data_IF_449677009005
#
_entry.id   IF_449677009005
#
_cell.length_a   1.000
_cell.length_b   1.000
_cell.length_c   1.000
_cell.angle_alpha   90.00
_cell.angle_beta   90.00
_cell.angle_gamma   90.00
#
_symmetry.space_group_name_H-M   'P 1'
#
loop_
_entity.id
_entity.type
_entity.pdbx_description
1 polymer ?
#
# COMPACT_ATOMS: atom_id res chain seq x y z
N UNK A 1 8.79 8.80 20.45
CA UNK A 1 7.49 9.11 19.33
C UNK A 1 8.16 10.51 19.42
N UNK A 2 8.10 10.81 18.27
CA UNK A 2 8.07 12.63 17.79
C UNK A 2 7.84 12.41 16.11
N UNK A 3 7.05 13.80 16.05
CA UNK A 3 7.02 13.70 14.14
C UNK A 3 8.43 14.60 13.96
N UNK A 4 9.09 14.11 12.68
CA UNK A 4 9.85 14.50 12.22
C UNK A 4 10.00 16.06 11.95
N UNK A 5 11.46 16.73 11.82
CA UNK A 5 11.39 18.08 12.17
C UNK A 5 11.69 19.09 10.24
N UNK A 6 11.10 17.81 9.51
CA UNK A 6 10.90 18.10 8.56
C UNK A 6 9.33 18.29 8.22
N UNK A 7 8.75 17.65 8.75
CA UNK A 7 7.03 17.95 9.11
C UNK A 7 6.72 18.87 9.71
N UNK A 8 7.33 18.75 11.17
CA UNK A 8 6.92 20.42 11.87
C UNK A 8 7.01 19.79 13.43
N UNK A 9 6.41 20.45 14.71
CA UNK A 9 6.69 20.08 15.65
C UNK A 9 5.34 18.93 16.20
N UNK A 10 5.29 18.50 17.71
CA UNK A 10 4.28 17.75 18.55
C UNK A 10 3.54 18.85 18.55
N UNK A 11 3.70 20.26 18.65
CA UNK A 11 3.03 20.96 19.14
C UNK A 11 1.64 21.31 18.24
N UNK A 12 2.33 21.32 16.95
CA UNK A 12 1.33 21.33 15.75
C UNK A 12 1.25 20.40 15.35
N UNK A 13 1.24 18.93 15.61
CA UNK A 13 0.45 17.98 14.97
C UNK A 13 -0.49 17.73 16.09
N UNK A 14 -0.49 17.74 17.72
CA UNK A 14 -1.74 17.88 18.51
C UNK A 14 -2.40 19.17 17.97
N UNK A 15 -2.13 20.28 17.23
CA UNK A 15 -3.10 21.36 16.74
C UNK A 15 -4.06 20.47 15.69
N UNK A 16 -3.02 19.97 14.91
CA UNK A 16 -3.37 19.24 13.80
C UNK A 16 -4.75 18.16 13.98
N UNK A 17 -4.48 17.59 15.01
CA UNK A 17 -5.39 16.80 15.47
C UNK A 17 -6.68 17.08 16.14
N UNK A 18 -6.86 18.61 16.97
CA UNK A 18 -7.63 19.16 17.33
C UNK A 18 -7.91 19.81 16.16
N UNK A 19 -8.13 20.32 15.28
CA UNK A 19 -8.56 21.22 14.03
C UNK A 19 -9.39 19.85 13.14
N UNK A 20 -8.66 18.77 12.98
CA UNK A 20 -9.28 17.86 12.51
C UNK A 20 -10.60 17.34 13.00
N UNK A 21 -10.68 17.25 14.24
CA UNK A 21 -11.66 16.99 15.12
C UNK A 21 -12.77 17.81 15.08
N UNK A 22 -12.56 19.15 15.01
CA UNK A 22 -13.07 20.30 15.05
C UNK A 22 -14.14 20.18 13.88
N UNK A 23 -13.67 19.41 12.64
CA UNK A 23 -14.01 19.02 11.49
C UNK A 23 -15.24 17.92 11.19
N UNK A 24 -15.12 16.96 12.35
CA UNK A 24 -15.87 15.61 12.27
C UNK A 24 -14.40 14.28 11.38
N UNK A 25 -13.41 15.27 11.37
CA UNK A 25 -12.26 14.30 10.70
C UNK A 25 -11.47 13.75 11.65
N UNK A 26 -10.95 12.38 11.28
CA UNK A 26 -10.18 11.72 12.27
C UNK A 26 -8.36 11.71 11.52
N UNK A 27 -7.57 11.99 11.89
CA UNK A 27 -6.53 11.20 11.67
C UNK A 27 -6.16 9.94 11.22
N UNK A 28 -5.58 9.18 10.42
CA UNK A 28 -5.15 7.98 10.35
C UNK A 28 -3.93 7.93 9.97
N UNK A 29 -2.94 7.27 10.97
CA UNK A 29 -1.12 7.21 10.96
C UNK A 29 -0.73 5.92 9.75
N UNK A 30 -0.09 5.63 9.28
CA UNK A 30 0.71 4.70 8.94
C UNK A 30 1.42 3.64 9.87
N UNK A 31 1.33 2.76 9.96
CA UNK A 31 1.82 1.92 11.28
C UNK A 31 2.62 0.58 10.79
N UNK A 32 3.99 1.09 10.74
CA UNK A 32 5.34 0.44 9.88
C UNK A 32 5.82 -0.80 11.80
N UNK A 33 5.12 -2.25 11.75
CA UNK A 33 5.35 -2.78 12.59
C UNK A 33 6.04 -4.02 12.04
N UNK A 34 5.97 -4.40 10.97
CA UNK A 34 7.59 -6.02 10.43
C UNK A 34 8.43 -5.73 10.59
N UNK A 35 8.97 -4.19 10.14
CA UNK A 35 10.31 -3.79 10.07
C UNK A 35 10.46 -2.21 11.02
N UNK A 36 11.74 -2.06 11.41
CA UNK A 36 12.06 -0.60 11.84
C UNK A 36 13.17 -0.57 11.07
N UNK A 37 13.69 1.33 10.90
CA UNK A 37 14.85 1.77 10.29
C UNK A 37 15.92 1.06 10.72
N UNK A 38 17.41 0.93 10.03
CA UNK A 38 18.42 1.07 10.67
C UNK A 38 19.21 1.34 11.32
N UNK A 39 18.90 2.99 11.10
CA UNK A 39 18.86 4.37 12.00
C UNK A 39 18.23 3.98 13.99
N UNK A 40 17.18 2.96 14.05
CA UNK A 40 16.73 2.95 15.21
C UNK A 40 17.84 2.19 15.97
N UNK A 41 17.47 2.67 17.31
CA UNK A 41 18.83 2.81 18.22
C UNK A 41 18.63 1.47 18.77
N UNK A 42 17.73 0.55 18.81
CA UNK A 42 17.59 -0.78 19.35
C UNK A 42 18.63 -1.99 17.95
N UNK A 43 18.66 -1.30 16.98
CA UNK A 43 19.12 -2.19 15.98
C UNK A 43 20.78 -1.95 15.82
N UNK A 44 21.13 -0.69 15.92
CA UNK A 44 22.38 -0.12 15.82
C UNK A 44 23.27 -0.74 17.70
N UNK A 45 22.42 -0.66 19.02
CA UNK A 45 22.56 -1.54 19.79
C UNK A 45 22.57 -3.28 19.19
N UNK A 46 21.98 -4.12 18.48
CA UNK A 46 22.09 -4.95 18.22
C UNK A 46 23.23 -5.59 17.02
N UNK A 47 23.34 -4.22 16.12
CA UNK A 47 24.66 -4.77 15.62
C UNK A 47 26.12 -4.08 16.44
N UNK A 48 26.33 -3.82 17.24
CA UNK A 48 27.55 -3.35 17.82
C UNK A 48 27.55 -4.61 19.19
N UNK A 49 26.57 -5.34 19.36
CA UNK A 49 26.75 -6.38 20.22
C UNK A 49 25.77 -7.60 19.90
N UNK A 50 26.26 -8.18 19.05
CA UNK A 50 25.28 -8.91 18.40
C UNK A 50 24.70 -10.24 19.33
N UNK A 51 24.99 -10.60 20.45
CA UNK A 51 25.10 -11.53 21.53
C UNK A 51 24.34 -10.81 23.00
N UNK A 52 24.27 -9.57 22.82
CA UNK A 52 23.55 -8.35 23.76
C UNK A 52 22.11 -8.72 23.89
N UNK A 53 21.58 -8.06 24.65
CA UNK A 53 20.44 -7.53 24.92
C UNK A 53 18.99 -7.26 24.11
N UNK A 54 19.67 -7.17 22.60
CA UNK A 54 18.98 -6.44 21.65
C UNK A 54 18.94 -7.30 20.80
N UNK A 55 19.95 -8.15 20.35
CA UNK A 55 20.27 -9.08 19.31
C UNK A 55 18.46 -9.88 19.00
N UNK A 56 18.21 -10.31 20.07
CA UNK A 56 16.65 -11.18 20.45
C UNK A 56 15.55 -10.36 19.65
N UNK A 57 15.63 -8.77 19.23
CA UNK A 57 14.93 -8.22 18.85
C UNK A 57 14.50 -8.08 17.34
N UNK A 58 15.65 -8.32 16.68
CA UNK A 58 15.60 -8.93 15.21
C UNK A 58 15.71 -10.68 14.91
N UNK A 59 15.90 -11.06 13.84
CA UNK A 59 16.11 -12.11 13.47
C UNK A 59 17.18 -12.14 13.18
N UNK A 60 18.54 -12.37 14.28
CA UNK A 60 20.08 -12.48 14.14
C UNK A 60 20.30 -13.82 13.65
N UNK A 61 20.53 -14.85 12.79
CA UNK A 61 20.71 -15.96 12.52
C UNK A 61 21.89 -16.47 12.24
N UNK A 62 22.43 -17.44 12.87
CA UNK A 62 24.36 -17.49 12.00
C UNK A 62 23.79 -18.51 10.66
N UNK A 63 24.87 -17.83 10.30
CA UNK A 63 25.56 -18.27 8.49
C UNK A 63 26.04 -19.82 8.83
N UNK A 64 25.86 -20.82 7.78
CA UNK A 64 25.53 -21.80 7.35
C UNK A 64 27.04 -21.93 6.07
N UNK A 65 28.02 -22.64 6.78
CA UNK A 65 29.23 -22.80 5.57
C UNK A 65 29.78 -21.44 5.40
N UNK A 66 29.53 -20.52 5.86
CA UNK A 66 29.88 -18.81 6.11
C UNK A 66 29.03 -18.01 4.85
N UNK A 67 27.92 -19.20 4.41
CA UNK A 67 26.79 -18.32 3.62
C UNK A 67 25.52 -17.95 4.33
N UNK A 68 24.95 -16.87 3.85
CA UNK A 68 23.31 -16.83 4.38
C UNK A 68 22.47 -17.90 5.18
N UNK A 69 22.00 -17.72 6.19
CA UNK A 69 21.46 -18.81 6.82
C UNK A 69 20.61 -19.60 5.72
N UNK A 70 20.00 -19.21 4.53
CA UNK A 70 18.59 -19.55 3.87
C UNK A 70 18.97 -18.48 2.73
N UNK A 71 18.33 -19.17 1.30
CA UNK A 71 17.86 -18.44 0.05
C UNK A 71 16.85 -17.44 -0.45
N UNK A 72 16.48 -16.81 0.22
CA UNK A 72 15.39 -15.62 -0.04
C UNK A 72 16.15 -14.75 -0.74
N UNK A 73 15.25 -14.46 -1.32
CA UNK A 73 14.69 -12.91 -2.50
C UNK A 73 14.05 -11.67 -1.70
N UNK A 74 14.57 -10.83 -1.11
CA UNK A 74 13.61 -9.72 -0.55
C UNK A 74 12.36 -9.30 -1.47
N UNK A 75 11.69 -8.25 -1.10
CA UNK A 75 10.86 -8.08 -2.21
C UNK A 75 11.42 -6.97 -3.11
N UNK A 76 12.72 -6.07 -2.90
CA UNK A 76 13.09 -5.33 -3.51
C UNK A 76 14.01 -5.49 -4.59
N UNK A 77 14.13 -6.97 -4.33
CA UNK A 77 15.16 -7.46 -5.39
C UNK A 77 16.28 -8.01 -4.08
N UNK A 78 17.52 -8.63 -4.78
CA UNK A 78 18.54 -9.09 -4.07
C UNK A 78 18.52 -9.90 -2.97
N UNK A 79 18.99 -10.43 -2.03
CA UNK A 79 19.27 -11.39 -0.97
C UNK A 79 18.56 -10.73 0.26
N UNK A 80 17.89 -11.38 0.89
CA UNK A 80 17.14 -11.02 2.18
C UNK A 80 18.10 -11.06 3.85
N UNK A 81 18.99 -11.45 3.57
CA UNK A 81 19.97 -11.23 4.50
C UNK A 81 21.50 -10.84 4.46
N UNK A 82 21.80 -10.13 5.39
CA UNK A 82 22.66 -9.05 5.42
C UNK A 82 24.04 -9.60 6.36
N UNK A 83 24.99 -9.34 5.71
CA UNK A 83 26.01 -10.02 6.99
C UNK A 83 25.99 -8.71 8.19
N UNK A 84 26.36 -9.50 9.42
CA UNK A 84 25.97 -8.45 10.87
C UNK A 84 27.62 -8.30 11.02
N UNK A 85 28.11 -7.12 11.29
CA UNK A 85 29.75 -6.86 11.34
C UNK A 85 30.40 -7.82 12.33
N UNK A 86 31.36 -8.40 11.85
CA UNK A 86 32.09 -8.85 13.36
C UNK A 86 31.82 -9.99 14.11
N UNK A 87 30.85 -10.60 13.21
CA UNK A 87 30.11 -11.95 13.55
C UNK A 87 29.61 -12.80 12.37
N UNK A 88 29.53 -14.29 13.03
CA UNK A 88 28.77 -15.02 12.15
C UNK A 88 27.60 -15.26 11.94
N UNK A 89 26.79 -14.28 12.59
CA UNK A 89 25.10 -14.32 12.02
C UNK A 89 24.90 -13.34 10.78
N UNK A 90 23.76 -13.44 10.37
CA UNK A 90 23.33 -12.32 9.41
C UNK A 90 21.96 -11.77 9.96
N UNK A 91 21.30 -10.87 9.43
CA UNK A 91 19.85 -10.27 10.29
C UNK A 91 18.74 -10.70 8.83
N UNK A 92 17.96 -10.84 9.40
CA UNK A 92 16.87 -10.48 8.27
C UNK A 92 15.84 -9.07 7.89
N UNK A 93 16.11 -9.22 6.35
CA UNK A 93 15.04 -7.60 5.64
C UNK A 93 14.65 -8.38 4.64
N UNK A 94 13.03 -8.69 4.92
CA UNK A 94 12.46 -8.91 4.15
C UNK A 94 11.79 -8.02 3.01
N UNK A 95 12.37 -6.67 3.32
CA UNK A 95 12.53 -5.31 2.28
C UNK A 95 13.67 -4.80 1.96
N UNK A 96 13.80 -3.33 2.04
CA UNK A 96 15.32 -3.17 2.03
C UNK A 96 16.31 -3.44 3.32
N UNK A 97 17.83 -3.64 2.84
CA UNK A 97 18.40 -3.76 4.03
C UNK A 97 18.23 -2.68 5.28
N UNK A 98 17.99 -1.62 4.99
CA UNK A 98 17.94 -0.79 5.95
C UNK A 98 16.67 -0.50 6.88
N UNK A 99 15.70 -1.63 6.29
CA UNK A 99 14.80 -2.12 7.24
C UNK A 99 14.72 -3.18 7.86
N UNK A 100 15.51 -3.49 8.68
CA UNK A 100 15.38 -4.95 9.85
C UNK A 100 14.03 -5.68 10.14
N UNK A 101 13.91 -6.59 9.66
CA UNK A 101 12.70 -7.20 10.69
C UNK A 101 12.28 -7.26 12.10
N UNK A 102 11.52 -6.86 12.73
CA UNK A 102 11.13 -7.20 13.86
C UNK A 102 11.16 -8.96 14.44
N UNK A 103 11.82 -9.55 15.40
CA UNK A 103 11.18 -10.35 15.80
C UNK A 103 9.83 -10.54 16.65
N UNK A 104 8.85 -10.75 16.01
CA UNK A 104 7.35 -10.79 17.06
C UNK A 104 7.63 -12.51 17.85
N UNK A 105 7.93 -12.77 17.32
CA UNK A 105 7.89 -14.12 18.37
C UNK A 105 8.69 -13.53 19.91
N UNK A 106 9.24 -12.24 20.00
CA UNK A 106 9.53 -12.09 20.95
C UNK A 106 8.95 -11.51 21.87
N UNK A 107 8.07 -11.42 23.19
CA UNK A 107 7.36 -10.50 23.60
C UNK A 107 6.99 -9.18 24.03
N UNK A 108 8.99 -9.05 24.42
CA UNK A 108 8.99 -7.65 24.74
C UNK A 108 9.24 -6.72 23.13
N UNK A 109 9.49 -7.07 22.22
CA UNK A 109 9.66 -6.69 20.92
C UNK A 109 7.68 -6.24 21.29
N UNK A 110 7.15 -7.42 21.00
CA UNK A 110 5.56 -6.85 20.87
C UNK A 110 5.01 -5.87 21.97
N UNK A 111 5.25 -5.91 23.38
CA UNK A 111 4.73 -5.38 24.49
C UNK A 111 5.48 -3.63 24.08
N UNK A 112 6.69 -3.53 23.26
CA UNK A 112 7.15 -2.08 22.85
C UNK A 112 6.29 -1.45 21.53
N UNK A 113 6.13 -2.70 21.12
CA UNK A 113 5.25 -1.98 19.71
C UNK A 113 3.60 -0.98 20.03
N UNK A 114 3.11 -2.48 21.28
CA UNK A 114 1.50 -1.93 22.02
C UNK A 114 1.65 -0.50 22.55
N UNK A 115 3.26 -0.42 23.47
CA UNK A 115 2.98 0.59 23.78
C UNK A 115 3.20 2.18 23.32
N UNK A 116 3.93 1.90 21.83
CA UNK A 116 4.04 2.87 20.99
C UNK A 116 2.40 3.17 20.15
N UNK A 117 1.86 2.23 20.24
CA UNK A 117 0.19 2.24 19.07
C UNK A 117 -0.28 2.74 20.14
N UNK A 118 -0.90 3.02 21.28
CA UNK A 118 -1.24 3.07 22.59
C UNK A 118 -0.75 4.73 22.81
N UNK A 119 0.78 5.03 22.94
CA UNK A 119 0.80 6.40 23.08
C UNK A 119 0.17 7.23 21.81
N UNK A 120 0.41 6.76 20.55
CA UNK A 120 -0.14 7.68 19.94
C UNK A 120 -2.02 8.03 19.63
N UNK A 121 -2.63 6.87 20.11
CA UNK A 121 -3.99 6.99 20.24
C UNK A 121 -4.24 7.86 21.54
N UNK A 122 -3.10 7.73 22.51
CA UNK A 122 -3.90 8.66 23.92
C UNK A 122 -3.88 10.16 22.92
N UNK A 123 -2.97 10.20 22.14
CA UNK A 123 -2.58 12.14 21.69
C UNK A 123 -3.93 12.66 21.06
N UNK A 124 -4.77 11.01 20.70
CA UNK A 124 -6.48 11.31 19.98
C UNK A 124 -6.46 10.93 18.66
N UNK A 125 -5.38 10.35 18.12
CA UNK A 125 -5.61 9.46 16.95
C UNK A 125 -6.29 8.80 16.38
N UNK A 126 -7.04 8.69 15.36
CA UNK A 126 -8.33 8.28 15.20
C UNK A 126 -7.95 6.86 15.07
N UNK A 127 -6.84 6.48 14.08
CA UNK A 127 -6.57 4.97 14.02
C UNK A 127 -4.96 4.92 13.01
N UNK A 128 -4.87 3.70 12.33
CA UNK A 128 -4.04 3.38 11.80
C UNK A 128 -4.31 2.59 10.10
N UNK A 129 -3.90 2.89 9.43
CA UNK A 129 -3.29 1.95 8.21
C UNK A 129 -2.40 1.30 8.53
N UNK A 130 -2.14 -0.46 8.37
CA UNK A 130 -1.12 -1.00 8.98
C UNK A 130 -0.38 -1.73 7.68
N UNK A 131 0.83 -1.24 7.69
CA UNK A 131 1.93 -1.74 6.53
C UNK A 131 2.11 -3.58 7.02
N UNK A 132 1.87 -4.07 5.61
CA UNK A 132 2.77 -5.36 5.14
C UNK A 132 2.08 -6.19 6.52
N UNK A 133 1.07 -6.23 7.27
CA UNK A 133 0.87 -6.70 8.52
C UNK A 133 1.02 -8.61 8.21
N UNK A 134 0.39 -8.78 6.97
CA UNK A 134 0.74 -10.29 7.20
C UNK A 134 1.95 -10.90 7.58
N UNK A 135 3.71 -10.08 7.01
CA UNK A 135 4.36 -10.49 7.20
C UNK A 135 5.56 -10.84 9.10
N UNK A 136 4.34 -10.15 10.10
CA UNK A 136 4.68 -10.44 10.98
C UNK A 136 5.06 -11.63 11.65
N UNK A 137 4.42 -12.66 11.09
CA UNK A 137 4.53 -13.97 11.35
C UNK A 137 5.41 -15.03 10.08
N UNK A 138 6.29 -15.64 10.90
CA UNK A 138 7.44 -16.05 9.65
C UNK A 138 7.42 -17.62 10.93
N UNK A 139 7.76 -18.27 9.25
CA UNK A 139 8.57 -19.77 9.79
C UNK A 139 10.05 -19.72 10.43
N UNK A 140 10.41 -19.18 11.41
CA UNK A 140 11.69 -18.78 12.06
C UNK A 140 12.19 -20.01 11.85
N UNK A 141 12.27 -21.42 11.54
CA UNK A 141 13.00 -21.98 10.66
C UNK A 141 14.18 -21.79 9.90
N UNK A 142 13.88 -20.72 9.08
CA UNK A 142 13.95 -20.22 7.69
C UNK A 142 14.68 -21.24 6.73
N UNK A 143 14.11 -22.12 6.92
CA UNK A 143 14.50 -23.59 5.74
C UNK A 143 14.75 -22.55 4.06
N UNK A 144 16.19 -22.86 3.04
CA UNK A 144 16.08 -23.30 2.01
C UNK A 144 14.88 -24.05 1.31
N UNK A 145 14.73 -22.87 -0.13
CA UNK A 145 13.99 -23.86 -0.99
C UNK A 145 14.37 -24.03 -2.35
N UNK A 146 13.66 -24.50 -3.73
CA UNK A 146 14.21 -24.28 -4.80
C UNK A 146 13.67 -22.93 -5.26
N UNK A 147 15.17 -22.32 -6.15
CA UNK A 147 15.28 -21.51 -6.35
C UNK A 147 13.66 -21.41 -7.56
N UNK A 148 13.16 -20.02 -7.81
CA UNK A 148 12.26 -19.62 -8.29
C UNK A 148 12.72 -18.37 -9.64
N UNK A 149 13.99 -18.62 -9.99
CA UNK A 149 14.25 -17.32 -10.51
C UNK A 149 16.23 -18.34 -11.18
N UNK A 150 16.60 -17.29 -11.43
CA UNK A 150 18.19 -17.48 -12.25
C UNK A 150 19.22 -17.32 -11.48
N UNK A 151 19.01 -16.48 -10.69
CA UNK A 151 19.83 -16.02 -9.30
C UNK A 151 20.03 -16.79 -8.06
N UNK A 152 19.10 -18.37 -8.39
CA UNK A 152 19.30 -18.80 -7.22
C UNK A 152 18.84 -18.86 -5.85
N UNK A 153 18.21 -17.64 -5.61
CA UNK A 153 16.83 -17.22 -4.63
C UNK A 153 15.38 -17.70 -4.78
N UNK A 154 15.13 -17.42 -4.04
CA UNK A 154 13.56 -18.02 -3.79
C UNK A 154 12.89 -16.61 -2.92
N UNK A 155 11.39 -16.56 -3.24
CA UNK A 155 10.63 -15.03 -2.92
C UNK A 155 10.43 -15.43 -1.44
N UNK A 156 10.95 -14.31 -0.63
CA UNK A 156 10.67 -14.48 0.97
C UNK A 156 9.29 -14.17 1.35
N UNK A 157 8.45 -14.19 -0.02
CA UNK A 157 7.10 -14.99 0.76
C UNK A 157 6.92 -16.16 1.20
N UNK A 158 7.53 -16.91 0.88
CA UNK A 158 7.86 -18.37 1.32
C UNK A 158 7.73 -18.49 2.64
N UNK A 159 8.14 -17.78 3.44
CA UNK A 159 8.24 -17.68 4.65
C UNK A 159 7.13 -17.42 5.37
N UNK A 160 6.11 -16.69 4.88
CA UNK A 160 4.81 -16.49 5.39
C UNK A 160 3.80 -17.44 4.77
N UNK A 161 4.10 -18.04 3.51
CA UNK A 161 2.97 -18.92 2.22
C UNK A 161 2.69 -20.52 3.69
N UNK A 162 4.52 -20.29 4.02
CA UNK A 162 4.25 -21.95 5.09
C UNK A 162 4.29 -21.55 6.34
N UNK A 163 3.65 -20.37 6.94
CA UNK A 163 3.07 -20.78 8.56
C UNK A 163 2.11 -20.08 8.76
N UNK A 164 1.68 -20.60 10.05
CA UNK A 164 0.36 -20.63 10.14
C UNK A 164 -0.01 -19.25 11.66
N UNK A 165 -0.95 -19.48 12.30
CA UNK A 165 -0.74 -18.58 13.06
C UNK A 165 -0.54 -16.97 13.68
N UNK A 166 -0.83 -16.07 11.69
CA UNK A 166 -0.93 -15.00 12.69
C UNK A 166 -1.63 -14.27 13.27
N UNK A 167 -3.33 -15.05 13.16
CA UNK A 167 -4.27 -14.23 13.85
C UNK A 167 -4.13 -14.04 15.44
N UNK A 168 -2.98 -14.81 15.99
CA UNK A 168 -2.83 -15.15 17.36
C UNK A 168 -1.98 -13.39 17.26
N UNK A 169 -1.06 -13.06 16.86
CA UNK A 169 -0.69 -11.80 16.85
C UNK A 169 -1.49 -10.82 16.82
N UNK A 170 -2.15 -11.13 15.67
CA UNK A 170 -3.40 -9.87 15.37
C UNK A 170 -4.10 -9.55 16.68
N UNK A 171 -4.90 -11.03 17.19
CA UNK A 171 -5.37 -10.99 18.27
C UNK A 171 -4.83 -10.22 19.44
N UNK A 172 -3.63 -10.30 19.78
CA UNK A 172 -3.11 -9.99 20.90
C UNK A 172 -2.71 -8.49 20.61
N UNK A 173 -2.84 -7.85 19.37
CA UNK A 173 -2.72 -6.16 19.27
C UNK A 173 -3.62 -5.65 19.28
N UNK A 174 -5.26 -6.61 19.38
CA UNK A 174 -6.27 -5.70 18.91
C UNK A 174 -6.57 -5.99 20.32
N UNK A 175 -6.64 -6.02 21.28
CA UNK A 175 -6.84 -6.32 22.45
C UNK A 175 -5.93 -5.63 23.87
N UNK A 176 -4.49 -5.59 23.10
CA UNK A 176 -3.65 -4.40 23.88
C UNK A 176 -3.65 -2.87 23.33
N UNK A 177 -4.50 -2.89 21.99
CA UNK A 177 -4.31 -1.25 21.33
C UNK A 177 -5.49 -1.40 21.36
N UNK A 178 -5.99 -1.20 19.81
CA UNK A 178 -7.06 -0.82 19.09
C UNK A 178 -8.22 -0.81 19.79
N UNK A 179 -9.03 -1.80 20.19
CA UNK A 179 -9.97 -2.17 20.81
C UNK A 179 -10.68 -1.58 22.51
N UNK A 180 -9.16 -0.71 22.87
CA UNK A 180 -9.08 0.23 24.06
C UNK A 180 -9.65 1.63 23.60
N UNK A 181 -9.50 2.22 22.55
CA UNK A 181 -9.84 3.29 21.92
C UNK A 181 -11.02 3.31 20.81
N UNK A 182 -11.69 2.18 20.53
CA UNK A 182 -12.38 1.77 19.07
C UNK A 182 -12.01 2.69 18.21
N UNK A 183 -10.72 2.32 18.00
CA UNK A 183 -10.28 3.11 16.42
C UNK A 183 -10.17 2.03 15.80
N UNK A 184 -9.34 2.91 14.18
CA UNK A 184 -10.39 2.60 12.84
C UNK A 184 -9.14 1.94 12.60
N UNK A 185 -9.11 1.02 11.86
CA UNK A 185 -8.00 0.13 11.05
C UNK A 185 -8.16 -0.41 10.13
N UNK A 186 -6.77 -0.21 9.41
CA UNK A 186 -7.03 -0.85 7.68
C UNK A 186 -5.61 -1.55 7.30
N UNK A 187 -6.00 -2.68 7.19
CA UNK A 187 -4.74 -3.69 7.01
C UNK A 187 -4.39 -3.42 5.65
N UNK A 188 -2.99 -3.43 5.44
CA UNK A 188 -2.44 -4.11 4.13
C UNK A 188 -2.09 -4.85 3.91
N UNK A 189 -2.96 -6.16 3.32
CA UNK A 189 -2.84 -7.69 3.52
C UNK A 189 -2.37 -8.10 1.96
N UNK A 190 -1.48 -8.73 2.12
CA UNK A 190 -0.75 -9.54 0.26
C UNK A 190 -0.57 -11.18 0.84
N UNK A 191 -1.13 -11.83 -0.62
CA UNK A 191 -0.56 -13.22 0.33
C UNK A 191 -1.74 -13.69 0.78
N UNK A 192 -2.99 -13.61 1.10
CA UNK A 192 -3.68 -14.24 2.11
C UNK A 192 -4.16 -15.32 1.87
N UNK A 193 -4.39 -16.12 2.96
CA UNK A 193 -4.64 -17.70 2.34
C UNK A 193 -6.37 -17.34 2.60
N UNK A 194 -6.94 -18.51 1.20
CA UNK A 194 -7.86 -18.28 1.02
C UNK A 194 -9.15 -18.60 2.33
N UNK A 195 -8.69 -19.32 3.30
CA UNK A 195 -9.65 -19.39 4.64
C UNK A 195 -9.32 -17.85 5.52
N UNK A 196 -8.40 -17.33 5.18
CA UNK A 196 -7.45 -16.32 6.36
C UNK A 196 -8.35 -15.07 6.17
N UNK A 197 -9.25 -14.60 5.52
CA UNK A 197 -10.50 -13.36 5.13
C UNK A 197 -11.15 -13.05 6.21
N UNK A 198 -11.37 -14.01 6.55
CA UNK A 198 -12.29 -13.73 8.12
C UNK A 198 -11.26 -13.24 9.65
N UNK A 199 -10.02 -13.88 9.53
CA UNK A 199 -8.83 -13.17 10.40
C UNK A 199 -8.74 -12.01 10.58
N UNK A 200 -9.07 -11.06 9.18
CA UNK A 200 -8.61 -9.78 9.13
C UNK A 200 -9.63 -9.21 9.07
N UNK A 201 -10.81 -9.04 8.45
CA UNK A 201 -12.36 -8.59 8.63
C UNK A 201 -13.55 -9.06 9.15
N UNK A 202 -14.48 -8.71 9.51
CA UNK A 202 -15.48 -9.06 9.70
C UNK A 202 -15.94 -9.03 11.61
N UNK A 203 -16.84 -9.35 11.82
CA UNK A 203 -17.08 -9.33 13.40
C UNK A 203 -16.28 -9.63 14.45
N UNK A 204 -15.43 -10.70 13.96
CA UNK A 204 -14.49 -11.45 14.89
C UNK A 204 -13.23 -11.00 14.16
N UNK A 205 -13.33 -10.83 13.12
CA UNK A 205 -12.03 -9.92 12.36
C UNK A 205 -11.17 -8.85 13.32
N UNK A 206 -9.93 -8.93 13.55
CA UNK A 206 -8.68 -8.02 13.86
C UNK A 206 -8.32 -6.69 13.55
N UNK A 207 -9.47 -6.24 12.40
CA UNK A 207 -9.39 -5.04 11.49
C UNK A 207 -10.65 -4.73 11.24
N UNK A 208 -10.89 -3.48 11.35
CA UNK A 208 -11.87 -2.68 10.83
C UNK A 208 -12.16 -2.76 9.11
N UNK A 209 -11.38 -2.66 8.68
CA UNK A 209 -11.26 -2.91 7.15
C UNK A 209 -9.96 -3.40 6.69
N UNK A 210 -9.68 -4.21 5.20
CA UNK A 210 -8.26 -3.79 4.37
C UNK A 210 -8.61 -3.76 3.40
N UNK A 211 -7.28 -3.31 2.46
CA UNK A 211 -7.56 -2.93 1.36
C UNK A 211 -7.62 -4.10 0.20
N UNK A 212 -8.77 -3.14 -0.88
CA UNK A 212 -9.09 -4.47 -2.13
C UNK A 212 -7.55 -4.36 -2.82
N UNK A 213 -7.15 -5.49 -3.04
CA UNK A 213 -6.06 -5.37 -4.11
C UNK A 213 -6.61 -6.61 -4.98
N UNK A 214 -7.35 -6.90 -5.30
CA UNK A 214 -7.79 -8.21 -6.28
C UNK A 214 -7.74 -7.69 -7.31
N UNK A 215 -7.77 -6.17 -7.93
CA UNK A 215 -7.13 -5.48 -9.59
C UNK A 215 -5.92 -5.39 -9.50
N UNK A 216 -4.99 -5.77 -8.73
CA UNK A 216 -3.78 -5.16 -8.85
C UNK A 216 -2.74 -5.89 -10.12
N UNK A 217 -3.26 -7.43 -9.74
CA UNK A 217 -2.39 -8.35 -10.21
C UNK A 217 -2.53 -8.36 -11.53
N UNK A 218 -3.97 -8.19 -11.82
CA UNK A 218 -4.34 -8.41 -13.64
C UNK A 218 -3.34 -7.34 -14.58
N UNK A 219 -2.64 -6.62 -13.97
CA UNK A 219 -1.34 -6.06 -14.76
C UNK A 219 0.13 -7.11 -15.06
N UNK A 220 0.26 -7.80 -13.62
CA UNK A 220 1.55 -8.53 -13.59
C UNK A 220 1.97 -9.34 -14.39
N UNK A 221 3.39 -9.22 -14.98
CA UNK A 221 3.75 -9.81 -15.86
C UNK A 221 4.49 -11.23 -15.23
N UNK A 222 4.83 -12.28 -15.60
CA UNK A 222 5.09 -13.69 -14.98
C UNK A 222 6.99 -13.52 -14.71
N UNK A 223 7.36 -12.72 -15.47
CA UNK A 223 9.19 -12.18 -15.27
C UNK A 223 9.39 -10.96 -14.98
N UNK A 224 8.34 -10.02 -14.81
CA UNK A 224 8.68 -9.11 -13.95
C UNK A 224 7.95 -7.42 -14.85
N UNK A 225 8.04 -6.15 -14.99
CA UNK A 225 7.24 -5.72 -15.07
C UNK A 225 7.53 -4.85 -17.08
N UNK A 226 8.50 -5.81 -17.82
CA UNK A 226 8.65 -5.76 -19.13
C UNK A 226 7.76 -6.90 -19.82
N UNK A 227 7.23 -7.77 -19.07
CA UNK A 227 6.19 -8.61 -19.41
C UNK A 227 4.98 -8.62 -19.03
N UNK A 228 4.65 -7.36 -18.58
CA UNK A 228 2.93 -6.74 -17.67
C UNK A 228 2.12 -6.53 -19.15
N UNK A 229 0.70 -6.47 -18.47
CA UNK A 229 -0.13 -6.66 -19.60
C UNK A 229 -1.01 -5.13 -19.36
N UNK A 230 -1.71 -4.87 -20.33
CA UNK A 230 -2.62 -3.91 -20.38
C UNK A 230 -3.92 -4.47 -19.33
N UNK A 231 -4.43 -3.85 -19.19
CA UNK A 231 -5.92 -4.18 -18.21
C UNK A 231 -6.55 -4.62 -19.49
N UNK A 232 -7.29 -6.01 -19.01
CA UNK A 232 -8.43 -6.51 -19.74
C UNK A 232 -9.64 -5.93 -18.71
N UNK A 233 -10.47 -5.56 -19.77
CA UNK A 233 -11.82 -4.71 -18.64
C UNK A 233 -12.75 -5.77 -17.88
N UNK A 234 -13.16 -6.77 -19.74
CA UNK A 234 -13.83 -7.98 -18.00
C UNK A 234 -13.26 -8.27 -17.46
N UNK A 235 -12.09 -8.95 -17.16
CA UNK A 235 -11.52 -9.25 -16.35
C UNK A 235 -11.88 -8.75 -15.56
N UNK A 236 -11.23 -7.64 -15.39
CA UNK A 236 -10.80 -6.24 -14.14
C UNK A 236 -12.38 -6.33 -13.55
N UNK A 237 -13.70 -6.06 -14.14
CA UNK A 237 -15.03 -6.34 -14.18
C UNK A 237 -15.43 -7.61 -13.08
N UNK A 238 -14.90 -8.66 -13.55
CA UNK A 238 -14.91 -10.18 -13.03
C UNK A 238 -14.75 -10.24 -11.53
N UNK A 239 -13.32 -9.25 -11.11
CA UNK A 239 -12.61 -9.23 -10.40
C UNK A 239 -13.16 -8.47 -9.23
N UNK A 240 -13.63 -7.52 -9.87
CA UNK A 240 -14.12 -6.29 -9.01
C UNK A 240 -15.57 -7.24 -8.13
N UNK A 241 -16.43 -7.79 -9.22
CA UNK A 241 -17.96 -8.18 -8.73
C UNK A 241 -17.21 -9.42 -7.37
N UNK A 242 -16.29 -10.11 -8.27
CA UNK A 242 -15.84 -11.39 -7.29
C UNK A 242 -15.92 -10.83 -5.64
N UNK A 243 -14.57 -9.73 -5.63
CA UNK A 243 -14.43 -8.88 -4.57
C UNK A 243 -15.53 -8.56 -3.55
N UNK A 244 -16.44 -7.81 -4.19
CA UNK A 244 -17.92 -7.75 -4.18
C UNK A 244 -18.71 -8.84 -2.88
N UNK A 245 -18.74 -9.63 -4.43
CA UNK A 245 -19.42 -11.29 -3.38
C UNK A 245 -18.32 -12.23 -1.95
N UNK A 246 -17.57 -11.54 -2.31
CA UNK A 246 -16.95 -12.50 -1.52
C UNK A 246 -17.14 -11.53 0.13
N UNK A 247 -17.27 -10.33 0.00
CA UNK A 247 -17.76 -9.73 1.37
C UNK A 247 -19.19 -9.53 1.58
N UNK A 248 -20.01 -10.59 1.08
CA UNK A 248 -21.54 -10.27 1.62
C UNK A 248 -21.57 -10.60 2.91
N UNK A 249 -21.79 -10.07 4.06
CA UNK A 249 -22.53 -11.19 5.16
C UNK A 249 -20.95 -10.92 6.25
N UNK A 250 -19.76 -10.04 5.97
CA UNK A 250 -18.49 -10.37 5.99
C UNK A 250 -18.25 -9.14 6.82
N UNK A 251 -17.88 -8.47 5.86
CA UNK A 251 -17.34 -6.95 6.12
C UNK A 251 -17.26 -5.94 5.02
N UNK A 252 -16.02 -5.03 5.30
CA UNK A 252 -15.79 -4.15 4.12
C UNK A 252 -14.24 -4.01 3.63
N UNK A 253 -14.32 -4.19 2.69
CA UNK A 253 -13.35 -3.65 1.76
C UNK A 253 -12.96 -2.23 2.11
N UNK A 254 -11.50 -1.83 2.07
CA UNK A 254 -10.94 -0.58 1.45
C UNK A 254 -10.86 -0.48 0.05
N UNK A 255 -12.08 0.25 -0.79
CA UNK A 255 -12.15 0.51 -2.08
C UNK A 255 -10.68 1.60 -2.68
N UNK A 256 -9.93 0.88 -3.80
CA UNK A 256 -8.68 1.88 -4.02
C UNK A 256 -8.78 1.43 -5.83
N UNK A 257 -8.10 2.67 -6.34
CA UNK A 257 -7.93 2.81 -7.72
C UNK A 257 -6.70 2.83 -7.84
N UNK A 258 -5.73 3.67 -6.66
CA UNK A 258 -4.67 3.93 -6.73
C UNK A 258 -4.00 4.37 -5.51
N UNK A 259 -2.51 4.54 -5.00
CA UNK A 259 -2.73 4.66 -3.57
C UNK A 259 -0.43 4.96 -3.61
N UNK A 260 -0.18 5.09 -2.68
CA UNK A 260 1.88 5.65 -2.76
C UNK A 260 2.43 4.76 -3.54
N UNK A 261 2.30 3.19 -3.78
CA UNK A 261 2.96 2.04 -4.36
C UNK A 261 2.82 2.01 -5.24
N UNK A 262 1.76 2.08 -6.04
CA UNK A 262 1.33 1.74 -7.46
C UNK A 262 1.48 3.04 -8.56
N UNK A 263 1.03 3.00 -9.34
CA UNK A 263 1.17 3.67 -10.60
C UNK A 263 -0.41 4.20 -10.61
N UNK A 264 -0.62 5.28 -11.19
CA UNK A 264 -1.73 6.67 -11.18
C UNK A 264 -2.84 5.28 -12.15
N UNK A 265 -4.16 5.86 -11.24
CA UNK A 265 -5.26 4.69 -11.43
C UNK A 265 -6.18 5.17 -13.12
N UNK A 266 -5.80 6.16 -13.25
CA UNK A 266 -6.18 6.57 -14.44
C UNK A 266 -5.59 6.75 -16.05
N UNK A 267 -3.88 5.95 -15.91
CA UNK A 267 -3.15 5.38 -16.80
C UNK A 267 -3.01 3.93 -16.74
N UNK A 268 -3.51 3.10 -15.19
CA UNK A 268 -2.88 1.99 -15.52
C UNK A 268 -4.53 1.79 -16.23
N UNK A 269 -5.26 2.04 -15.32
CA UNK A 269 -7.25 1.14 -15.70
C UNK A 269 -7.34 1.50 -17.32
N UNK A 270 -7.09 2.99 -17.90
CA UNK A 270 -8.00 3.55 -18.77
C UNK A 270 -6.67 3.26 -20.25
N UNK A 271 -6.93 3.07 -21.25
CA UNK A 271 -6.11 2.82 -22.78
C UNK A 271 -6.32 4.46 -23.00
N UNK A 272 -4.92 4.46 -23.59
CA UNK A 272 -4.90 5.95 -23.96
C UNK A 272 -5.77 6.68 -24.23
N UNK A 273 -6.72 6.24 -25.34
CA UNK A 273 -8.10 7.23 -25.69
C UNK A 273 -9.32 7.26 -24.69
N UNK A 274 -8.99 7.19 -23.56
CA UNK A 274 -10.27 6.90 -22.79
C UNK A 274 -9.62 7.59 -21.34
N UNK A 275 -8.22 8.23 -21.68
CA UNK A 275 -7.56 8.61 -20.29
C UNK A 275 -8.26 10.16 -20.73
N UNK A 276 -9.00 10.44 -20.83
CA UNK A 276 -9.92 11.96 -20.54
C UNK A 276 -10.92 11.78 -19.19
N UNK A 277 -11.22 12.76 -19.74
CA UNK A 277 -12.70 13.33 -18.44
C UNK A 277 -13.59 12.24 -17.56
N UNK A 278 -14.06 11.41 -19.23
CA UNK A 278 -15.35 10.89 -18.50
C UNK A 278 -14.67 9.74 -18.37
N UNK A 279 -13.27 8.94 -18.90
CA UNK A 279 -12.73 7.48 -18.70
C UNK A 279 -12.30 8.08 -16.92
N UNK A 280 -11.87 9.17 -16.31
CA UNK A 280 -11.56 9.30 -14.67
C UNK A 280 -12.98 9.36 -14.63
N UNK A 281 -14.05 9.71 -14.65
CA UNK A 281 -15.43 10.14 -13.93
C UNK A 281 -15.78 8.41 -13.74
N UNK A 282 -15.80 7.71 -14.85
CA UNK A 282 -15.86 6.20 -14.59
C UNK A 282 -15.17 5.15 -13.81
N UNK A 283 -14.13 5.68 -13.59
CA UNK A 283 -13.09 5.08 -12.28
C UNK A 283 -13.32 5.34 -11.00
N UNK A 284 -13.52 6.84 -11.09
CA UNK A 284 -14.42 7.57 -9.75
C UNK A 284 -16.16 6.79 -9.36
N UNK A 285 -16.86 6.88 -10.12
CA UNK A 285 -18.02 5.89 -10.28
C UNK A 285 -17.71 4.33 -9.47
N UNK A 286 -16.81 4.01 -10.37
CA UNK A 286 -16.31 2.67 -9.67
C UNK A 286 -16.05 2.29 -8.03
N UNK A 287 -14.89 3.05 -7.49
CA UNK A 287 -14.86 3.11 -6.41
C UNK A 287 -15.17 3.83 -5.56
N UNK A 288 -16.10 4.94 -5.39
CA UNK A 288 -17.04 5.47 -4.71
C UNK A 288 -18.77 4.54 -4.20
N UNK A 289 -18.91 4.19 -5.65
CA UNK A 289 -20.58 3.73 -5.40
C UNK A 289 -20.63 2.27 -5.27
N UNK A 290 -19.47 1.36 -5.10
CA UNK A 290 -19.57 -0.13 -4.74
C UNK A 290 -19.15 0.16 -3.66
N UNK A 291 -20.11 -1.20 -2.32
CA UNK A 291 -20.07 -1.29 -1.20
C UNK A 291 -18.38 -1.16 -0.58
N UNK A 292 -18.27 -0.86 0.63
CA UNK A 292 -16.80 -0.69 0.95
C UNK A 292 -16.42 0.51 1.49
N UNK A 293 -15.36 1.04 2.06
CA UNK A 293 -14.75 1.98 1.98
C UNK A 293 -14.15 3.22 1.12
N UNK A 294 -14.65 3.86 0.97
CA UNK A 294 -14.11 4.54 -0.45
C UNK A 294 -12.78 5.24 -0.25
N UNK A 295 -11.45 4.86 -0.41
CA UNK A 295 -9.93 5.33 -0.16
C UNK A 295 -9.57 6.20 -1.49
N UNK A 296 -9.41 7.62 -1.53
CA UNK A 296 -9.46 8.77 -2.50
C UNK A 296 -7.70 8.93 -2.23
N UNK A 297 -7.09 8.94 -3.23
CA UNK A 297 -5.32 9.13 -3.28
C UNK A 297 -5.36 10.41 -3.78
N UNK A 298 -4.00 11.15 -3.04
CA UNK A 298 -4.39 12.70 -3.39
C UNK A 298 -3.96 12.85 -4.98
N UNK A 299 -4.49 13.67 -5.88
CA UNK A 299 -4.26 13.80 -7.09
C UNK A 299 -5.46 12.94 -8.05
N UNK A 300 -5.60 11.67 -7.39
CA UNK A 300 -6.72 10.96 -8.23
C UNK A 300 -8.41 11.50 -8.54
N UNK A 301 -8.76 12.72 -7.77
CA UNK A 301 -9.71 13.48 -7.56
C UNK A 301 -9.96 14.07 -8.81
N UNK A 302 -8.66 14.94 -9.04
CA UNK A 302 -8.52 15.59 -10.36
C UNK A 302 -7.92 15.09 -11.60
N UNK A 303 -7.73 13.12 -11.23
CA UNK A 303 -7.04 13.07 -12.55
C UNK A 303 -6.12 12.91 -13.05
N UNK A 304 -4.61 13.04 -11.87
CA UNK A 304 -3.32 12.81 -12.60
C UNK A 304 -3.49 11.64 -12.98
N UNK A 305 -2.26 11.72 -13.95
CA UNK A 305 -1.75 10.71 -14.74
C UNK A 305 -0.15 10.16 -14.41
N UNK A 306 0.49 8.97 -15.19
CA UNK A 306 1.54 9.05 -14.98
C UNK A 306 2.56 9.86 -15.74
N UNK A 307 3.86 9.86 -15.01
CA UNK A 307 5.05 11.71 -15.43
C UNK A 307 6.03 10.24 -16.33
N UNK A 308 6.05 10.86 -17.76
CA UNK A 308 7.04 10.56 -18.75
C UNK A 308 8.49 11.06 -18.39
N UNK A 309 9.43 9.76 -18.32
CA UNK A 309 10.47 10.21 -17.71
C UNK A 309 11.86 9.91 -19.12
N UNK A 310 13.14 10.80 -19.47
CA UNK A 310 13.54 10.27 -20.70
C UNK A 310 14.90 9.14 -20.05
N UNK A 311 15.19 9.01 -18.52
CA UNK A 311 16.20 8.85 -18.06
C UNK A 311 15.59 7.83 -16.50
N UNK A 312 16.80 7.05 -16.33
CA UNK A 312 16.46 6.15 -15.20
C UNK A 312 16.80 7.02 -14.18
N UNK A 313 17.86 7.88 -14.24
CA UNK A 313 18.44 8.56 -13.22
C UNK A 313 17.23 9.40 -12.66
N UNK A 314 15.75 9.99 -13.44
CA UNK A 314 15.25 10.77 -13.26
C UNK A 314 14.40 9.95 -12.12
N UNK A 315 13.93 8.58 -11.96
CA UNK A 315 13.27 7.92 -10.94
C UNK A 315 14.77 7.72 -9.54
N UNK A 316 13.56 7.59 -8.49
CA UNK A 316 14.39 7.29 -6.91
C UNK A 316 14.14 6.29 -6.65
N UNK A 317 12.51 5.79 -6.80
CA UNK A 317 11.89 4.30 -6.48
C UNK A 317 13.02 3.33 -6.47
N UNK A 318 14.07 2.12 -5.88
CA UNK A 318 14.43 1.24 -5.76
C UNK A 318 13.71 0.28 -6.18
N UNK A 319 12.78 -0.38 -6.68
CA UNK A 319 12.04 -1.24 -7.30
C UNK A 319 11.58 -0.96 -8.82
N UNK A 320 11.89 0.48 -9.32
CA UNK A 320 12.15 0.84 -10.29
C UNK A 320 13.18 0.69 -10.99
N UNK A 321 14.26 0.66 -10.50
CA UNK A 321 15.48 0.52 -11.08
C UNK A 321 15.91 -0.88 -10.96
N UNK A 322 15.64 -1.53 -9.93
CA UNK A 322 15.69 -3.22 -10.18
C UNK A 322 15.01 -3.16 -11.53
N UNK A 323 13.90 -3.28 -11.65
CA UNK A 323 12.83 -3.42 -12.54
C UNK A 323 13.52 -3.52 -13.90
N UNK A 324 14.21 -1.95 -13.99
CA UNK A 324 14.34 -1.40 -15.21
C UNK A 324 16.05 -2.13 -15.83
N UNK A 325 16.65 -2.76 -14.93
CA UNK A 325 17.60 -3.72 -14.59
C UNK A 325 17.27 -5.14 -15.34
N UNK A 326 16.26 -5.59 -14.62
CA UNK A 326 15.77 -7.16 -14.93
C UNK A 326 15.32 -6.85 -16.37
N UNK A 327 14.21 -5.65 -17.21
CA UNK A 327 14.32 -5.83 -18.08
C UNK A 327 15.22 -5.69 -19.22
N UNK A 328 16.30 -4.97 -18.86
CA UNK A 328 18.06 -5.19 -19.58
C UNK A 328 18.44 -6.43 -19.73
N UNK A 329 18.37 -7.18 -18.47
CA UNK A 329 19.10 -8.54 -18.51
C UNK A 329 18.08 -9.44 -19.11
N UNK A 330 17.19 -9.38 -19.21
CA UNK A 330 16.05 -10.00 -20.36
C UNK A 330 16.42 -9.44 -21.32
N UNK A 331 16.88 -8.58 -21.93
CA UNK A 331 17.01 -8.45 -23.67
C UNK A 331 16.50 -7.20 -24.46
N UNK A 332 15.69 -6.49 -23.17
CA UNK A 332 15.25 -5.19 -23.46
C UNK A 332 16.11 -4.01 -24.43
N UNK A 333 15.45 -3.25 -24.49
CA UNK A 333 16.34 -1.75 -25.37
C UNK A 333 15.76 -1.21 -23.98
N UNK A 334 16.61 -0.02 -24.09
CA UNK A 334 16.39 1.07 -22.81
C UNK A 334 15.38 1.60 -23.23
N UNK A 335 14.86 1.87 -24.37
CA UNK A 335 13.08 2.45 -24.29
C UNK A 335 12.41 1.58 -24.27
N UNK A 336 12.29 0.60 -24.44
CA UNK A 336 11.51 -0.58 -23.89
C UNK A 336 11.35 -0.93 -22.22
N UNK A 337 12.81 -0.97 -21.75
CA UNK A 337 12.60 -0.46 -19.99
C UNK A 337 12.15 0.43 -19.32
N UNK A 338 12.01 1.49 -20.24
CA UNK A 338 11.86 2.60 -19.81
C UNK A 338 10.23 2.93 -19.74
N UNK A 339 9.51 2.16 -20.86
CA UNK A 339 7.78 1.82 -20.86
C UNK A 339 7.74 1.16 -20.28
N UNK A 340 8.20 0.40 -19.80
CA UNK A 340 7.92 -0.28 -18.62
C UNK A 340 7.95 0.18 -16.92
N UNK A 341 9.16 1.21 -16.82
CA UNK A 341 9.11 2.27 -15.83
C UNK A 341 8.03 3.01 -15.31
N UNK A 342 7.66 3.46 -16.89
CA UNK A 342 6.22 4.19 -17.04
C UNK A 342 4.98 4.00 -16.79
N UNK A 343 4.58 2.89 -17.25
CA UNK A 343 3.39 2.02 -16.89
C UNK A 343 3.61 1.29 -14.98
N UNK A 344 4.57 0.97 -14.46
CA UNK A 344 4.68 0.51 -13.38
C UNK A 344 5.28 1.46 -12.31
N UNK A 345 6.23 2.25 -12.72
CA UNK A 345 6.50 3.13 -10.83
C UNK A 345 5.60 3.66 -10.31
N UNK A 346 6.19 3.12 -9.28
CA UNK A 346 5.31 3.75 -7.96
C UNK A 346 5.83 5.50 -7.77
N UNK A 347 6.51 5.82 -8.43
CA UNK A 347 7.40 7.57 -8.97
C UNK A 347 5.96 8.42 -9.70
N UNK A 348 5.24 7.18 -10.37
CA UNK A 348 4.14 8.35 -10.87
C UNK A 348 3.25 8.73 -10.07
N UNK A 349 2.86 7.88 -8.61
CA UNK A 349 1.97 8.36 -7.60
C UNK A 349 2.78 9.33 -6.68
N UNK A 350 3.61 9.67 -6.85
CA UNK A 350 4.58 10.07 -6.09
C UNK A 350 5.23 11.35 -6.34
N UNK A 351 4.61 11.84 -7.60
CA UNK A 351 4.56 13.31 -8.05
C UNK A 351 4.60 14.22 -7.17
N UNK A 352 4.84 15.34 -7.49
CA UNK A 352 4.14 16.45 -6.53
C UNK A 352 2.52 17.03 -7.28
N UNK A 353 1.54 17.23 -6.05
CA UNK A 353 0.54 17.80 -6.24
C UNK A 353 -0.10 18.66 -7.65
N UNK A 354 -0.51 18.25 -8.29
CA UNK A 354 -0.58 19.91 -9.03
C UNK A 354 -1.94 20.97 -8.91
N UNK A 355 -1.61 21.83 -8.02
CA UNK A 355 -2.16 22.67 -7.44
C UNK A 355 -2.76 24.18 -8.50
N UNK A 356 -1.70 24.25 -9.58
CA UNK A 356 -2.54 25.12 -10.58
C UNK A 356 -1.23 25.14 -11.63
N UNK A 357 -1.09 25.84 -12.39
CA UNK A 357 -0.59 25.92 -13.97
C UNK A 357 0.56 27.06 -13.47
N UNK A 358 1.17 27.24 -12.22
CA UNK A 358 2.20 27.85 -11.94
C UNK A 358 3.27 27.21 -11.94
N UNK A 359 4.42 27.41 -11.43
CA UNK A 359 5.51 26.89 -11.61
C UNK A 359 5.84 25.62 -10.46
N UNK A 360 6.58 24.84 -11.22
CA UNK A 360 6.05 23.38 -10.13
C UNK A 360 4.64 23.11 -9.91
N UNK A 361 3.99 23.04 -10.64
CA UNK A 361 2.28 22.66 -10.49
C UNK A 361 1.68 23.79 -9.12
N UNK A 362 2.35 25.10 -8.49
CA UNK A 362 1.46 25.85 -7.53
C UNK A 362 2.14 24.66 -6.65
N UNK A 363 2.96 23.54 -6.00
CA UNK A 363 3.50 23.17 -5.14
C UNK A 363 4.70 23.11 -4.29
N UNK A 364 5.54 23.86 -4.68
CA UNK A 364 6.92 24.19 -4.04
C UNK A 364 7.24 26.18 -4.87
N UNK A 365 7.95 26.67 -4.21
CA UNK A 365 8.89 27.43 -5.43
C UNK A 365 9.84 27.15 -5.43
N UNK A 366 10.34 26.21 -4.82
CA UNK A 366 12.14 25.37 -5.14
C UNK A 366 11.48 23.93 -5.63
N UNK A 367 13.07 23.66 -6.39
CA UNK A 367 12.68 22.12 -7.15
C UNK A 367 12.19 20.74 -6.18
N UNK A 368 11.29 20.59 -6.65
CA UNK A 368 10.61 19.26 -5.54
C UNK A 368 11.25 18.25 -5.92
N UNK A 369 11.28 17.29 -5.17
CA UNK A 369 11.96 16.06 -5.01
C UNK A 369 11.81 15.45 -6.28
N UNK A 370 10.68 14.95 -6.82
CA UNK A 370 10.36 14.41 -7.85
C UNK A 370 9.79 15.54 -8.87
N UNK A 371 10.31 15.61 -10.33
CA UNK A 371 9.71 16.44 -10.84
C UNK A 371 8.31 16.63 -10.85
N UNK A 372 7.34 17.53 -11.27
CA UNK A 372 6.21 18.01 -11.13
C UNK A 372 5.74 17.36 -12.80
N UNK A 373 4.19 16.52 -13.02
CA UNK A 373 3.81 15.95 -14.45
C UNK A 373 3.86 17.08 -15.30
N UNK A 374 4.38 17.84 -16.34
CA UNK A 374 4.41 18.38 -17.54
C UNK A 374 3.12 18.74 -17.75
N UNK A 375 2.10 17.59 -17.42
CA UNK A 375 0.52 18.21 -17.95
C UNK A 375 -0.06 18.95 -16.65
N UNK A 376 0.72 19.23 -15.88
CA UNK A 376 0.08 20.84 -14.47
C UNK A 376 -0.54 21.47 -14.98
N UNK A 377 -0.42 22.14 -16.21
CA UNK A 377 -0.62 23.57 -17.26
C UNK A 377 -2.37 23.26 -17.34
N UNK A 378 -2.70 21.99 -17.68
CA UNK A 378 -3.83 21.47 -17.74
C UNK A 378 -4.69 20.20 -16.69
N UNK A 379 -4.04 19.51 -16.43
CA UNK A 379 -4.64 18.83 -14.91
C UNK A 379 -4.06 19.57 -13.64
N UNK A 380 -5.23 20.34 -13.01
CA UNK A 380 -4.69 20.61 -11.38
C UNK A 380 -6.07 21.13 -10.82
N UNK A 381 -5.95 21.56 -10.17
CA UNK A 381 -7.09 21.83 -8.81
C UNK A 381 -7.86 23.33 -9.23
N UNK A 382 -6.58 24.44 -9.53
CA UNK A 382 -7.50 25.74 -9.88
C UNK A 382 -8.32 25.60 -11.24
N UNK A 383 -8.08 24.85 -12.37
CA UNK A 383 -8.47 24.78 -13.61
C UNK A 383 -9.25 23.61 -13.34
N UNK A 384 -10.45 23.22 -12.00
CA UNK A 384 -11.03 22.30 -12.18
C UNK A 384 -12.02 22.48 -11.07
N UNK A 385 -11.71 23.52 -10.21
CA UNK A 385 -12.94 24.27 -8.69
C UNK A 385 -13.59 25.09 -9.41
N UNK A 386 -14.92 24.82 -8.72
CA UNK A 386 -15.71 25.85 -9.45
C UNK A 386 -16.56 25.59 -10.92
N UNK A 387 -15.50 24.39 -11.85
CA UNK A 387 -16.24 23.91 -13.34
C UNK A 387 -17.09 22.58 -12.59
N UNK A 388 -18.51 23.13 -12.83
CA UNK A 388 -19.43 21.58 -12.61
C UNK A 388 -19.00 20.64 -13.40
N UNK A 389 -18.68 20.50 -14.47
CA UNK A 389 -18.56 19.42 -15.47
C UNK A 389 -16.77 18.84 -15.25
N UNK A 390 -16.11 18.93 -14.36
CA UNK A 390 -14.74 18.31 -14.00
C UNK A 390 -14.70 17.81 -13.04
N UNK A 391 -13.54 16.72 -13.20
CA UNK A 391 -13.01 15.55 -12.40
C UNK A 391 -13.48 15.56 -10.90
N UNK A 392 -13.10 16.49 -10.24
CA UNK A 392 -12.91 17.15 -9.14
C UNK A 392 -14.50 17.42 -8.49
N UNK A 393 -15.51 17.90 -9.83
CA UNK A 393 -16.91 18.42 -9.11
C UNK A 393 -17.74 17.14 -9.08
N UNK A 394 -17.47 16.05 -10.20
CA UNK A 394 -18.06 15.43 -10.22
C UNK A 394 -17.52 14.10 -8.94
N UNK A 395 -16.46 14.29 -8.23
CA UNK A 395 -15.70 13.26 -7.11
C UNK A 395 -16.74 13.83 -5.86
N UNK A 396 -16.82 15.40 -5.92
CA UNK A 396 -17.77 15.89 -4.66
C UNK A 396 -19.06 15.50 -4.67
N UNK A 397 -20.11 15.26 -6.15
CA UNK A 397 -20.91 14.85 -6.41
C UNK A 397 -21.23 13.55 -5.99
N UNK A 398 -20.47 12.76 -6.41
CA UNK A 398 -20.26 10.97 -5.80
C UNK A 398 -20.42 11.10 -4.29
N UNK A 399 -19.58 11.96 -3.63
CA UNK A 399 -19.22 11.59 -2.53
C UNK A 399 -20.58 12.38 -1.36
N UNK A 400 -21.35 13.29 -1.57
CA UNK A 400 -22.56 13.69 -1.52
C UNK A 400 -23.60 12.58 -1.65
N UNK A 401 -23.99 12.30 -2.54
CA UNK A 401 -24.59 11.72 -3.05
C UNK A 401 -24.36 10.09 -1.99
N UNK A 402 -23.34 9.54 -1.76
CA UNK A 402 -22.99 8.14 -1.44
C UNK A 402 -23.50 8.65 0.14
N UNK A 403 -23.28 9.93 0.87
CA UNK A 403 -23.60 10.16 2.06
C UNK A 403 -25.03 10.98 2.29
N UNK A 404 -25.65 10.60 1.21
CA UNK A 404 -27.20 11.48 1.03
C UNK A 404 -27.81 10.31 2.58
N UNK A 405 -28.75 11.15 3.05
CA UNK A 405 -29.90 10.25 4.00
C UNK A 405 -30.68 9.27 3.07
N UNK A 406 -30.86 9.38 1.84
CA UNK A 406 -31.81 8.50 1.35
C UNK A 406 -31.04 7.33 0.82
N UNK A 407 -29.26 7.24 0.60
CA UNK A 407 -29.08 6.22 -0.16
C UNK A 407 -27.70 5.86 0.55
N UNK A 408 -27.44 6.40 1.70
CA UNK A 408 -26.32 6.11 2.28
C UNK A 408 -26.36 4.59 2.96
N UNK A 409 -27.47 4.27 3.64
CA UNK A 409 -28.23 2.72 3.85
C UNK A 409 -27.45 1.69 2.52
N UNK A 410 -28.07 2.22 1.45
CA UNK A 410 -28.16 0.97 0.18
C UNK A 410 -26.56 1.29 -0.48
N UNK A 411 -25.85 2.22 -0.18
CA UNK A 411 -24.72 2.42 -0.47
C UNK A 411 -22.91 1.61 0.40
N UNK A 412 -23.94 1.70 1.84
CA UNK A 412 -22.64 1.22 2.80
C UNK A 412 -23.46 -0.11 3.36
N UNK A 413 -24.89 -0.70 3.43
CA UNK A 413 -24.90 -1.77 3.86
C UNK A 413 -25.55 -2.85 2.67
N UNK A 414 -25.54 -2.34 0.68
CA UNK A 414 -26.23 -2.83 0.35
C UNK A 414 -25.34 -4.11 -0.53
N UNK A 415 -26.14 -4.94 -0.57
CA UNK A 415 -25.30 -6.08 -1.63
C UNK A 415 -25.00 -5.65 -2.97
N UNK A 416 -24.41 -5.46 -3.72
CA UNK A 416 -23.96 -5.07 -5.40
C UNK A 416 -24.32 -6.51 -6.09
N UNK A 417 -25.08 -6.27 -7.43
CA UNK A 417 -25.57 -7.40 -8.20
C UNK A 417 -24.84 -6.54 -9.71
N UNK A 418 -23.84 -7.37 -10.37
CA UNK A 418 -23.51 -7.37 -11.66
C UNK A 418 -24.93 -7.59 -12.44
N UNK A 419 -24.90 -6.40 -13.70
CA UNK A 419 -26.27 -6.74 -14.67
C UNK A 419 -25.10 -6.94 -16.07
N UNK A 420 -25.75 -7.23 -17.21
CA UNK A 420 -25.51 -7.04 -18.07
C UNK A 420 -23.59 -7.77 -18.13
N UNK A 421 -23.64 -8.93 -17.46
CA UNK A 421 -22.23 -9.21 -17.99
C UNK A 421 -21.70 -10.21 -19.06
N UNK A 422 -22.63 -9.79 -19.86
CA UNK A 422 -22.53 -10.77 -21.03
C UNK A 422 -22.09 -9.67 -22.05
N UNK A 423 -22.31 -8.52 -21.89
CA UNK A 423 -22.21 -7.46 -22.63
C UNK A 423 -20.90 -6.77 -22.65
N UNK A 424 -20.14 -5.31 -23.43
CA UNK A 424 -19.09 -5.14 -23.49
C UNK A 424 -19.39 -3.70 -22.28
N UNK A 425 -20.67 -3.43 -21.84
CA UNK A 425 -21.10 -2.23 -20.95
C UNK A 425 -21.55 -2.89 -19.42
N UNK A 426 -20.09 -2.43 -18.50
CA UNK A 426 -20.40 -3.03 -17.06
C UNK A 426 -21.68 -1.34 -16.70
N UNK A 427 -22.75 -2.55 -16.03
CA UNK A 427 -23.55 -1.86 -15.09
C UNK A 427 -23.54 -2.82 -13.62
N UNK A 428 -23.65 -1.93 -12.75
CA UNK A 428 -23.98 -2.72 -11.35
C UNK A 428 -25.57 -1.76 -10.66
N UNK A 429 -26.03 -2.84 -10.17
CA UNK A 429 -27.12 -2.28 -9.31
C UNK A 429 -26.49 -2.50 -7.44
N UNK A 430 -26.95 -2.13 -6.47
CA UNK A 430 -26.72 -1.78 -5.60
C UNK A 430 -28.55 -1.83 -4.81
N UNK A 431 -29.14 -2.57 -4.00
CA UNK A 431 -30.09 -2.63 -3.39
C UNK A 431 -29.77 -3.48 -1.93
N UNK A 432 -31.08 -2.59 -1.28
CA UNK A 432 -31.06 -3.81 -0.08
C UNK A 432 -32.08 -4.69 -0.12
N UNK A 433 -31.25 -6.18 0.49
CA UNK A 433 -32.78 -7.20 0.53
C UNK A 433 -33.10 -6.77 1.99
N UNK A 434 -34.49 -6.56 1.87
CA UNK A 434 -35.48 -6.70 3.12
C UNK A 434 -35.58 -8.08 3.80
#
# INVERSE_FOLDING_TARGET
>A
YKIAEEFGTMEEFDELLAEAKKRDMYIVMDLVVNHCSSEHEYFKAALTDPDGPYADYFYFVKGIDGKEPSNYRSYFGGKAWEPVPGSDKYYLHMFAKEQPDWNWENKEVRDKIYKMINWWLDKGLGGFRIDAIINIKKDTSFPSYEPDGDDGLVSCVKMVEETDGVGEFLEEMKHETFEKYDAFTVGEVFNMKEDELQEFVGDDGHFSSMFDFSALELTYGEHGWYDSKPVDFKRWREVLFASQKEMEGIGFKANIIENHDEPRGASRYLPEYAQNEMGKKMLATTSILLRGIPFIYQGQEIGMTNCHRNDISEYDDISTKDQYQVAIDAGCTKEEALACCYENSRDNARTPMQWSADENGGFSTHAPWLAVNPNYKEINVSEQEGRADSVLSYYKELITLRKSPEYEETFVYGNVEPVYEDTDTAVSYTHLRA
#
